data_IF_260007855736
#
_entry.id   IF_260007855736
#
_cell.length_a   1.000
_cell.length_b   1.000
_cell.length_c   1.000
_cell.angle_alpha   90.00
_cell.angle_beta   90.00
_cell.angle_gamma   90.00
#
_symmetry.space_group_name_H-M   'P 1'
#
loop_
_entity.id
_entity.type
_entity.pdbx_description
1 polymer ?
#
# COMPACT_ATOMS: atom_id res chain seq x y z
N UNK A 1 -4.54 -10.50 18.35
CA UNK A 1 -3.22 -10.02 17.91
C UNK A 1 -3.55 -9.14 16.95
N UNK A 2 -3.00 -7.40 17.36
CA UNK A 2 -2.51 -6.42 15.91
C UNK A 2 -1.41 -6.82 15.47
N UNK A 3 -1.72 -6.71 14.01
CA UNK A 3 -0.72 -6.71 12.65
C UNK A 3 -0.92 -5.34 12.27
N UNK A 4 -0.28 -4.10 11.87
CA UNK A 4 -0.37 -2.53 11.28
C UNK A 4 1.32 -2.67 10.47
N UNK A 5 1.10 -1.87 9.49
CA UNK A 5 2.09 -1.69 8.20
C UNK A 5 1.69 -0.35 7.87
N UNK A 6 2.66 0.64 8.17
CA UNK A 6 2.45 2.37 7.75
C UNK A 6 3.76 2.60 6.46
N UNK A 7 3.17 2.93 5.34
CA UNK A 7 4.46 3.49 4.69
C UNK A 7 4.05 4.93 4.60
N UNK A 8 5.12 5.98 4.63
CA UNK A 8 5.05 7.83 4.40
C UNK A 8 6.44 7.87 3.63
N UNK A 9 6.21 8.94 2.73
CA UNK A 9 7.84 9.92 2.39
C UNK A 9 7.55 11.42 2.93
N UNK A 10 7.90 11.55 3.85
CA UNK A 10 7.94 13.15 4.73
C UNK A 10 8.80 14.11 3.68
N UNK A 11 9.08 13.66 2.32
CA UNK A 11 10.28 13.89 1.86
C UNK A 11 9.72 14.53 0.38
N UNK A 12 9.93 15.21 -0.75
CA UNK A 12 9.65 15.43 -2.23
C UNK A 12 10.81 14.57 -2.74
N UNK A 13 12.05 14.10 -2.22
CA UNK A 13 13.24 13.74 -3.28
C UNK A 13 12.55 12.47 -3.27
N UNK A 14 11.92 11.04 -2.85
CA UNK A 14 11.44 10.15 -3.32
C UNK A 14 10.52 9.86 -4.29
N UNK A 15 9.95 11.01 -4.59
CA UNK A 15 9.09 11.42 -6.19
C UNK A 15 9.78 12.16 -6.93
N UNK A 16 10.57 12.86 -6.74
CA UNK A 16 11.87 13.62 -7.69
C UNK A 16 13.18 12.90 -7.59
N UNK A 17 12.65 11.46 -7.76
CA UNK A 17 13.95 10.73 -7.84
C UNK A 17 15.03 10.85 -9.40
N UNK A 18 16.06 11.69 -9.44
CA UNK A 18 17.09 11.74 -10.72
C UNK A 18 17.85 10.87 -11.00
N UNK A 19 17.74 9.40 -9.84
CA UNK A 19 18.89 8.52 -10.28
C UNK A 19 17.77 6.97 -11.30
N UNK A 20 19.00 6.10 -10.93
CA UNK A 20 18.39 4.76 -11.79
C UNK A 20 16.87 4.53 -11.59
N UNK A 21 16.28 4.60 -10.07
CA UNK A 21 15.10 4.46 -9.88
C UNK A 21 13.66 4.80 -10.66
N UNK A 22 14.44 6.43 -11.00
CA UNK A 22 13.52 7.31 -11.72
C UNK A 22 12.91 6.71 -13.32
N UNK A 23 13.45 5.48 -13.45
CA UNK A 23 12.75 4.56 -15.13
C UNK A 23 11.85 3.61 -14.85
N UNK A 24 11.75 3.20 -13.28
CA UNK A 24 10.30 2.28 -12.86
C UNK A 24 9.36 3.34 -12.40
N UNK A 25 9.35 4.55 -12.39
CA UNK A 25 7.73 5.37 -11.93
C UNK A 25 7.11 5.65 -13.28
N UNK A 26 5.62 4.94 -13.29
CA UNK A 26 4.92 5.70 -14.11
C UNK A 26 4.80 7.26 -14.69
N UNK A 27 5.37 7.18 -15.92
CA UNK A 27 4.91 9.23 -16.21
C UNK A 27 3.20 9.13 -16.34
N UNK A 28 2.15 8.55 -16.53
CA UNK A 28 0.98 8.85 -16.11
C UNK A 28 0.44 8.80 -14.80
N UNK A 29 1.53 7.81 -13.67
CA UNK A 29 1.73 8.52 -12.33
C UNK A 29 0.27 7.57 -11.76
N UNK A 30 -0.17 6.28 -12.50
CA UNK A 30 -0.80 5.09 -12.17
C UNK A 30 -0.13 3.67 -12.00
N UNK A 31 -0.35 3.17 -11.46
CA UNK A 31 -0.42 1.58 -11.66
C UNK A 31 -1.32 1.16 -12.49
N UNK A 32 -0.87 0.82 -13.85
CA UNK A 32 -1.60 0.14 -14.59
C UNK A 32 -0.93 -1.71 -14.22
N UNK A 33 -1.62 -2.11 -13.91
CA UNK A 33 -1.12 -3.37 -13.46
C UNK A 33 -2.16 -4.21 -14.21
N UNK A 34 -1.29 -5.08 -14.71
CA UNK A 34 -1.29 -6.43 -15.96
C UNK A 34 -1.96 -5.72 -17.11
N UNK A 35 -1.94 -4.67 -17.62
CA UNK A 35 -2.42 -3.80 -18.70
C UNK A 35 -1.09 -3.72 -19.87
N UNK A 36 -1.72 -3.93 -20.95
CA UNK A 36 -0.57 -3.44 -21.86
C UNK A 36 -0.02 -2.09 -22.24
N UNK A 37 -0.62 -0.92 -21.46
CA UNK A 37 -0.18 0.53 -21.24
C UNK A 37 0.69 0.48 -19.80
N UNK A 38 0.82 -0.90 -19.51
CA UNK A 38 1.71 -0.57 -18.36
C UNK A 38 3.34 0.21 -18.53
N UNK A 39 3.36 1.06 -17.77
CA UNK A 39 4.40 2.52 -18.01
C UNK A 39 5.58 2.45 -16.63
N UNK A 40 5.15 1.82 -15.69
CA UNK A 40 5.99 1.76 -14.30
C UNK A 40 4.75 1.64 -13.45
N UNK A 41 5.03 1.50 -11.69
CA UNK A 41 4.34 2.32 -10.27
C UNK A 41 4.34 3.48 -10.35
N UNK A 42 2.95 3.65 -9.40
CA UNK A 42 3.00 5.12 -9.21
C UNK A 42 3.44 4.92 -7.32
N UNK A 43 3.76 5.73 -6.83
CA UNK A 43 4.03 6.17 -5.29
C UNK A 43 3.29 6.40 -4.90
N UNK A 44 2.91 5.87 -3.68
CA UNK A 44 1.69 6.01 -2.52
C UNK A 44 2.19 5.98 -1.20
N UNK A 45 1.38 6.60 -0.07
CA UNK A 45 1.43 6.60 0.93
C UNK A 45 0.28 5.96 1.36
N UNK A 46 -0.08 5.28 3.01
CA UNK A 46 -1.12 5.00 3.30
C UNK A 46 -0.14 4.09 5.07
N UNK A 47 -1.46 3.59 6.00
CA UNK A 47 -1.31 2.77 6.99
C UNK A 47 -2.66 1.90 6.61
N UNK A 48 -2.47 0.42 7.38
CA UNK A 48 -3.02 -0.33 7.40
C UNK A 48 -3.50 -1.19 9.07
N UNK A 49 -4.22 -1.62 9.65
CA UNK A 49 -3.93 -2.20 10.79
C UNK A 49 -4.77 -3.33 10.66
N UNK A 50 -5.18 -4.59 10.68
CA UNK A 50 -5.80 -5.56 11.06
C UNK A 50 -5.76 -6.67 12.44
N UNK A 51 -6.93 -6.98 13.14
CA UNK A 51 -7.06 -7.17 14.48
C UNK A 51 -7.10 -8.87 14.07
N UNK A 52 -5.89 -10.20 14.33
CA UNK A 52 -6.08 -11.06 14.16
C UNK A 52 -6.68 -12.15 15.60
N UNK A 53 -7.70 -12.95 15.11
CA UNK A 53 -8.41 -13.62 16.17
C UNK A 53 -8.46 -15.15 15.65
N UNK A 54 -8.30 -16.10 16.68
CA UNK A 54 -8.59 -17.60 16.33
C UNK A 54 -9.88 -17.76 15.65
N UNK A 55 -10.19 -18.45 14.55
CA UNK A 55 -11.81 -18.46 13.95
C UNK A 55 -12.09 -19.63 15.35
N UNK A 56 -11.61 -20.36 16.53
CA UNK A 56 -12.33 -21.09 17.06
C UNK A 56 -12.76 -20.33 17.98
N UNK A 57 -11.92 -19.16 18.41
CA UNK A 57 -12.30 -18.07 19.53
C UNK A 57 -14.24 -18.25 19.33
N UNK A 58 -15.19 -18.36 20.42
CA UNK A 58 -16.51 -18.37 20.45
C UNK A 58 -16.98 -16.79 19.59
N UNK A 59 -16.14 -16.18 20.57
CA UNK A 59 -16.57 -14.60 19.81
C UNK A 59 -15.90 -13.96 18.35
N UNK A 60 -15.38 -14.99 18.25
CA UNK A 60 -14.98 -14.43 16.45
C UNK A 60 -15.36 -13.73 15.32
N UNK A 61 -16.53 -14.80 15.09
CA UNK A 61 -17.31 -14.00 14.39
C UNK A 61 -18.44 -12.49 14.60
N UNK A 62 -18.13 -12.07 15.82
CA UNK A 62 -19.55 -11.12 16.35
C UNK A 62 -18.17 -9.70 15.79
N UNK A 63 -17.33 -9.90 15.66
CA UNK A 63 -16.32 -8.56 15.24
C UNK A 63 -16.54 -7.97 13.54
N UNK A 64 -17.66 -7.35 13.44
CA UNK A 64 -18.35 -6.39 12.45
C UNK A 64 -17.52 -4.89 12.95
N UNK A 65 -16.49 -4.39 12.26
CA UNK A 65 -16.48 -2.79 11.96
C UNK A 65 -15.13 -2.81 11.61
N UNK A 66 -14.79 -2.98 10.35
CA UNK A 66 -14.70 -0.76 10.10
C UNK A 66 -15.69 -0.16 8.92
N UNK A 67 -16.14 0.88 8.93
CA UNK A 67 -16.59 1.55 8.64
C UNK A 67 -16.15 1.83 7.59
#
# INVERSE_FOLDING_TARGET
>A
MLVAGASLWLTPEHNEEHGKMRMTQSATGKCHSFDTKADGYAKAEGMNIVYLKRLDDPCAMETRSAS
#
